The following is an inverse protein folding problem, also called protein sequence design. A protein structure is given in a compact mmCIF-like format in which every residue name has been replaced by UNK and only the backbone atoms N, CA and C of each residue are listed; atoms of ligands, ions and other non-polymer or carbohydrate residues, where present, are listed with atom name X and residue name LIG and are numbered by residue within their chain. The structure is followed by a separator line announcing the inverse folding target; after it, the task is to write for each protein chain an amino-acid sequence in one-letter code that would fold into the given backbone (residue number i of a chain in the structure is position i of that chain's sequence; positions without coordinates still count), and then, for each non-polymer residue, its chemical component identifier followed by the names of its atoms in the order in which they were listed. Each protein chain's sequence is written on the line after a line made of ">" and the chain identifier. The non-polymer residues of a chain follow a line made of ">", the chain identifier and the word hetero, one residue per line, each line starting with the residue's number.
data_IF_408845908423
#
_entry.id   IF_408845908423
#
_cell.length_a   1.000
_cell.length_b   1.000
_cell.length_c   1.000
_cell.angle_alpha   90.00
_cell.angle_beta   90.00
_cell.angle_gamma   90.00
#
_symmetry.space_group_name_H-M   'P 1'
#
loop_
_entity.id
_entity.type
_entity.pdbx_description
1 polymer ?
#
# COMPACT_ATOMS: atom_id res chain seq x y z
N UNK A 1 -19.51 -7.53 15.96
CA UNK A 1 -18.55 -7.61 15.26
C UNK A 1 -18.41 -8.30 14.13
N UNK A 2 -19.19 -7.73 12.63
CA UNK A 2 -19.25 -9.28 12.10
C UNK A 2 -18.19 -9.13 10.75
N UNK A 3 -17.94 -8.15 10.28
CA UNK A 3 -16.80 -7.81 9.28
C UNK A 3 -15.31 -8.21 9.80
N UNK A 4 -15.11 -7.42 11.14
CA UNK A 4 -14.03 -7.81 11.20
C UNK A 4 -13.63 -9.33 11.55
N UNK A 5 -14.60 -10.24 12.23
CA UNK A 5 -14.35 -11.42 11.76
C UNK A 5 -14.74 -12.34 11.19
N UNK A 6 -14.80 -12.22 9.88
CA UNK A 6 -14.79 -12.70 8.73
C UNK A 6 -13.27 -12.33 7.88
N UNK A 7 -12.33 -11.61 8.32
CA UNK A 7 -11.20 -11.12 8.53
C UNK A 7 -9.99 -12.63 8.36
N UNK A 8 -9.17 -12.49 7.42
CA UNK A 8 -8.39 -13.47 7.68
C UNK A 8 -7.40 -12.94 9.13
N UNK A 9 -7.22 -14.20 10.26
CA UNK A 9 -6.99 -13.92 11.23
C UNK A 9 -5.48 -12.53 11.57
N UNK A 10 -4.23 -12.88 10.42
CA UNK A 10 -3.82 -12.09 10.30
C UNK A 10 -3.81 -10.24 10.26
N UNK A 11 -4.62 -10.23 9.32
CA UNK A 11 -5.37 -9.28 8.76
C UNK A 11 -6.16 -8.82 9.71
N UNK A 12 -6.65 -9.17 10.76
CA UNK A 12 -7.47 -8.95 12.32
C UNK A 12 -6.30 -8.52 13.00
N UNK A 13 -5.02 -9.00 13.42
CA UNK A 13 -4.13 -8.66 14.29
C UNK A 13 -3.67 -7.08 13.35
N UNK A 14 -3.45 -6.87 12.16
CA UNK A 14 -2.62 -5.71 11.62
C UNK A 14 -3.69 -4.62 11.82
N UNK A 15 -5.34 -4.84 12.07
CA UNK A 15 -6.22 -3.94 12.34
C UNK A 15 -6.18 -3.39 13.70
N UNK A 16 -5.93 -4.73 14.92
CA UNK A 16 -5.59 -4.38 16.19
C UNK A 16 -4.43 -3.74 16.63
N UNK A 17 -3.37 -3.77 16.09
CA UNK A 17 -1.65 -3.13 15.76
C UNK A 17 -2.08 -1.62 15.03
N UNK A 18 -2.96 -1.71 14.48
CA UNK A 18 -3.04 -0.19 13.77
C UNK A 18 -3.82 0.88 14.80
N UNK A 19 -5.22 0.23 15.07
CA UNK A 19 -5.96 0.64 16.00
C UNK A 19 -5.33 1.53 17.20
N UNK A 20 -4.26 0.81 17.71
CA UNK A 20 -3.17 1.61 18.82
C UNK A 20 -2.54 2.87 18.54
N UNK A 21 -2.56 3.19 16.95
CA UNK A 21 -1.97 4.53 16.54
C UNK A 21 -2.99 5.43 16.15
N UNK A 22 -3.99 4.74 16.08
CA UNK A 22 -5.34 6.11 15.82
C UNK A 22 -5.55 7.32 16.66
N UNK A 23 -5.42 6.42 18.02
CA UNK A 23 -5.97 7.38 18.72
C UNK A 23 -7.56 7.55 19.65
N UNK A 24 -7.87 6.48 18.75
CA UNK A 24 -9.08 6.29 18.95
C UNK A 24 -9.55 4.85 20.06
N UNK A 25 -10.47 4.71 20.66
CA UNK A 25 -10.97 3.69 21.83
C UNK A 25 -10.60 2.41 21.17
N UNK A 26 -10.09 1.73 22.35
CA UNK A 26 -9.51 -0.27 21.17
C UNK A 26 -10.98 -0.83 21.99
N UNK A 27 -11.87 -0.41 21.10
CA UNK A 27 -13.13 -1.37 21.42
C UNK A 27 -13.69 -1.91 20.04
N UNK A 28 -14.64 -3.15 20.63
CA UNK A 28 -15.04 -3.99 19.21
C UNK A 28 -15.82 -2.96 18.51
N UNK A 29 -16.09 -1.72 18.45
CA UNK A 29 -16.90 -1.16 17.72
C UNK A 29 -15.74 0.07 16.18
N UNK A 30 -14.71 0.18 17.33
CA UNK A 30 -13.32 0.71 16.18
C UNK A 30 -12.93 -0.47 15.52
N UNK A 31 -12.82 -1.52 16.42
CA UNK A 31 -12.26 -2.55 15.19
C UNK A 31 -13.00 -2.93 13.85
N UNK A 32 -14.39 -3.57 14.28
CA UNK A 32 -15.65 -2.83 13.12
C UNK A 32 -15.62 -1.72 12.14
N UNK A 33 -15.27 -0.89 12.39
CA UNK A 33 -15.15 0.48 11.13
C UNK A 33 -13.54 0.02 10.86
N UNK A 34 -12.48 0.01 11.55
CA UNK A 34 -11.31 -0.50 10.77
C UNK A 34 -11.61 -1.15 9.85
N UNK A 35 -12.36 -2.60 10.02
CA UNK A 35 -12.27 -4.00 8.99
C UNK A 35 -12.91 -3.26 7.65
N UNK A 36 -13.97 -2.69 7.64
CA UNK A 36 -14.86 -1.62 7.00
C UNK A 36 -14.08 -1.20 6.07
N UNK A 37 -13.75 0.09 6.61
CA UNK A 37 -12.74 0.54 6.07
C UNK A 37 -11.53 -0.19 5.12
N UNK A 38 -10.76 -1.32 5.68
CA UNK A 38 -9.77 -2.09 5.36
C UNK A 38 -10.11 -2.82 3.96
N UNK A 39 -11.51 -3.54 4.05
CA UNK A 39 -12.16 -4.36 2.94
C UNK A 39 -12.65 -3.29 1.76
N UNK A 40 -12.79 -2.11 1.88
CA UNK A 40 -12.92 -0.52 0.93
C UNK A 40 -11.94 -0.59 0.32
N UNK A 41 -10.53 -0.44 0.97
CA UNK A 41 -9.61 -0.20 1.09
C UNK A 41 -8.92 -0.80 -0.61
N UNK A 42 -9.36 -2.21 0.38
CA UNK A 42 -9.11 -3.91 -0.64
C UNK A 42 -9.48 -3.40 -2.12
N UNK A 43 -11.14 -3.27 -1.84
CA UNK A 43 -12.05 -3.45 -3.14
C UNK A 43 -11.46 -2.54 -4.26
N UNK A 44 -10.95 -1.41 -3.63
CA UNK A 44 -10.66 0.00 -4.46
C UNK A 44 -9.30 -0.22 -4.65
N UNK A 45 -8.26 -0.80 -4.32
CA UNK A 45 -6.93 -1.23 -5.11
C UNK A 45 -7.24 -2.33 -6.28
N UNK A 46 -8.07 -3.23 -5.69
CA UNK A 46 -8.63 -4.30 -6.89
C UNK A 46 -9.12 -3.64 -8.04
N UNK A 47 -10.17 -3.07 -7.83
CA UNK A 47 -10.65 -2.10 -9.22
C UNK A 47 -9.63 -1.31 -9.95
N UNK A 48 -8.69 -0.75 -9.26
CA UNK A 48 -7.88 -0.12 -9.71
C UNK A 48 -6.55 -0.93 -10.34
N UNK A 49 -6.24 -1.81 -10.33
CA UNK A 49 -5.55 -2.90 -10.95
C UNK A 49 -6.41 -3.47 -11.90
N UNK A 50 -7.72 -3.74 -12.07
CA UNK A 50 -8.37 -3.98 -13.47
C UNK A 50 -8.73 -2.62 -14.14
N UNK A 51 -8.83 -1.66 -14.02
CA UNK A 51 -8.89 -0.51 -14.74
C UNK A 51 -7.41 -0.31 -15.50
N UNK A 52 -6.09 -0.05 -14.88
CA UNK A 52 -5.14 -0.34 -15.52
C UNK A 52 -4.16 -1.52 -15.50
N UNK A 53 -5.30 -2.39 -16.18
CA UNK A 53 -4.47 -3.43 -16.67
C UNK A 53 -2.71 -4.00 -15.87
N UNK A 54 -3.07 -3.78 -14.58
CA UNK A 54 -2.29 -4.80 -13.28
C UNK A 54 -2.16 -6.18 -13.56
N UNK A 55 -1.18 -7.02 -13.21
CA UNK A 55 -1.33 -8.19 -12.75
C UNK A 55 -0.70 -8.30 -11.37
N UNK A 56 -1.52 -9.25 -10.32
CA UNK A 56 -1.09 -9.99 -9.33
C UNK A 56 0.38 -11.03 -9.60
N UNK A 57 1.29 -10.40 -8.74
CA UNK A 57 2.65 -11.51 -8.40
C UNK A 57 2.79 -11.72 -6.76
N UNK A 58 3.16 -12.45 -6.65
CA UNK A 58 3.83 -12.66 -5.11
C UNK A 58 4.86 -12.20 -5.22
N UNK A 59 5.80 -12.22 -5.84
CA UNK A 59 6.87 -12.28 -5.67
C UNK A 59 7.33 -11.04 -7.13
N UNK A 60 8.68 -10.30 -6.96
CA UNK A 60 9.34 -8.75 -7.87
C UNK A 60 10.19 -8.72 -7.09
N UNK A 61 11.17 -9.14 -7.98
CA UNK A 61 13.31 -8.98 -7.87
C UNK A 61 13.42 -7.40 -7.79
N UNK A 62 14.37 -7.08 -7.14
CA UNK A 62 15.00 -5.95 -6.20
C UNK A 62 15.39 -4.78 -8.18
N UNK A 63 15.88 -6.18 -8.72
CA UNK A 63 16.27 -5.84 -9.84
C UNK A 63 15.57 -5.68 -11.07
N UNK A 64 14.32 -6.29 -11.20
CA UNK A 64 13.57 -6.37 -12.19
C UNK A 64 13.19 -4.82 -12.94
N UNK A 65 13.00 -4.37 -14.32
CA UNK A 65 13.08 -3.20 -14.55
C UNK A 65 12.45 -2.44 -14.35
N UNK A 66 10.47 -3.00 -14.66
CA UNK A 66 9.57 -2.78 -14.36
C UNK A 66 9.31 -1.84 -12.33
N UNK A 67 7.87 -1.15 -12.42
CA UNK A 67 7.89 -0.83 -11.73
C UNK A 67 6.57 -1.76 -10.98
N UNK A 68 6.53 -1.17 -9.41
CA UNK A 68 5.31 -1.96 -8.41
C UNK A 68 4.00 -1.17 -7.65
N UNK A 69 3.25 -1.59 -7.65
CA UNK A 69 2.21 -1.28 -6.74
C UNK A 69 1.97 -2.60 -5.85
N UNK A 70 1.97 -1.80 -4.43
CA UNK A 70 2.14 -2.54 -3.10
C UNK A 70 0.72 -2.06 -2.21
N UNK A 71 0.08 -3.58 -1.94
CA UNK A 71 -0.91 -2.84 -1.03
C UNK A 71 -0.39 -3.63 0.50
N UNK A 72 -0.18 -3.30 1.39
CA UNK A 72 0.32 -3.64 3.01
C UNK A 72 -1.00 -4.14 3.90
N UNK A 73 -0.65 -5.35 4.95
CA UNK A 73 -1.76 -5.87 5.41
C UNK A 73 -2.28 -4.56 6.23
N UNK A 74 -1.58 -3.23 6.70
CA UNK A 74 -2.05 -2.32 7.72
C UNK A 74 -2.98 -1.37 6.71
N UNK A 75 -2.91 -2.01 5.11
CA UNK A 75 -3.82 -1.00 4.26
C UNK A 75 -3.15 0.45 3.86
N UNK A 76 -1.84 0.52 3.95
CA UNK A 76 -1.01 1.36 3.19
C UNK A 76 -0.60 1.06 2.08
N UNK A 77 -0.60 1.94 0.76
CA UNK A 77 -0.02 1.92 -0.10
C UNK A 77 1.78 2.05 -0.86
N UNK A 78 2.32 1.18 -1.33
CA UNK A 78 3.60 1.77 -1.80
C UNK A 78 3.60 2.07 -3.61
N UNK A 79 4.00 2.96 -4.60
CA UNK A 79 4.10 3.08 -5.71
C UNK A 79 5.46 3.03 -5.61
N UNK A 80 6.09 2.12 -6.56
CA UNK A 80 7.70 2.41 -6.50
C UNK A 80 7.72 1.64 -7.93
N UNK A 81 8.29 3.11 -8.57
CA UNK A 81 8.58 3.59 -9.73
C UNK A 81 9.46 2.46 -10.57
N UNK A 82 9.69 2.52 -12.17
CA UNK A 82 10.51 1.48 -12.37
C UNK A 82 11.85 1.64 -12.67
N UNK A 83 12.78 1.03 -13.08
CA UNK A 83 14.35 1.00 -12.19
C UNK A 83 15.20 1.88 -13.63
N UNK A 84 15.48 3.65 -13.05
CA UNK A 84 15.95 4.24 -14.26
C UNK A 84 17.12 4.93 -13.76
N UNK A 85 18.05 4.21 -14.33
CA UNK A 85 19.69 4.55 -13.70
C UNK A 85 20.21 3.61 -12.83
N UNK A 86 19.42 2.70 -12.59
CA UNK A 86 19.53 2.03 -10.69
C UNK A 86 18.93 2.59 -9.82
N UNK A 87 17.72 3.87 -10.04
CA UNK A 87 17.25 4.09 -9.14
C UNK A 87 15.40 3.86 -9.51
N UNK A 88 14.77 4.31 -8.39
CA UNK A 88 13.76 4.41 -8.75
C UNK A 88 13.17 5.43 -7.75
N UNK A 89 11.57 6.07 -8.09
CA UNK A 89 11.01 6.44 -7.44
C UNK A 89 10.31 6.33 -6.36
N UNK A 90 10.06 6.54 -5.06
CA UNK A 90 8.88 5.76 -4.24
C UNK A 90 8.10 6.70 -3.64
N UNK A 91 6.72 5.96 -3.69
CA UNK A 91 5.83 6.87 -3.13
C UNK A 91 5.18 5.81 -1.62
N UNK A 92 5.11 6.45 -0.76
CA UNK A 92 4.70 5.89 0.31
C UNK A 92 3.00 6.16 1.03
N UNK A 93 2.13 5.50 1.39
CA UNK A 93 0.80 6.43 1.36
C UNK A 93 0.02 5.64 2.33
N UNK A 94 0.20 6.11 4.07
CA UNK A 94 -0.43 5.44 5.12
C UNK A 94 -1.99 5.47 5.33
N UNK A 95 -2.24 7.36 4.70
CA UNK A 95 -3.74 8.00 4.68
C UNK A 95 -4.44 7.72 6.03
N UNK A 96 -3.51 8.45 7.00
CA UNK A 96 -4.40 9.49 7.98
C UNK A 96 -4.45 9.03 8.50
N UNK A 97 -4.91 7.43 9.28
CA UNK A 97 -5.26 7.00 10.60
C UNK A 97 -4.05 7.04 11.41
N UNK A 98 -2.85 6.94 11.03
CA UNK A 98 -1.88 6.89 11.56
C UNK A 98 -1.16 7.98 12.25
N UNK A 99 -1.32 7.89 13.75
CA UNK A 99 -0.43 9.03 13.35
C UNK A 99 1.20 9.03 13.87
N UNK A 100 2.00 7.82 13.90
CA UNK A 100 3.27 7.55 13.80
C UNK A 100 4.16 7.26 12.66
N UNK A 101 3.37 7.65 11.58
CA UNK A 101 3.90 7.69 10.31
C UNK A 101 3.54 9.24 9.59
N UNK A 102 4.00 9.86 8.70
CA UNK A 102 3.61 10.85 7.41
C UNK A 102 2.60 10.38 6.71
N UNK A 103 1.42 11.04 6.44
CA UNK A 103 0.92 10.67 5.49
C UNK A 103 0.41 10.31 4.55
N UNK A 104 1.65 10.61 3.93
CA UNK A 104 2.34 10.48 2.44
C UNK A 104 4.28 10.70 2.77
N UNK A 105 4.87 10.00 1.74
CA UNK A 105 6.48 10.58 1.74
C UNK A 105 6.40 9.90 0.32
N UNK A 106 7.16 10.61 -0.22
CA UNK A 106 8.20 10.75 -1.97
C UNK A 106 9.31 10.91 -1.71
N UNK A 107 10.19 9.98 -2.15
CA UNK A 107 11.40 10.31 -2.37
C UNK A 107 11.98 9.55 -3.78
N UNK A 108 12.66 10.14 -4.57
CA UNK A 108 13.59 10.35 -6.04
C UNK A 108 15.16 9.30 -5.45
N UNK A 109 15.43 8.66 -6.67
CA UNK A 109 16.70 8.60 -6.27
C UNK A 109 16.49 6.66 -4.79
N UNK A 110 15.19 6.09 -4.80
CA UNK A 110 15.43 5.12 -3.96
C UNK A 110 15.77 3.92 -4.53
N UNK A 111 16.08 3.11 -3.26
CA UNK A 111 17.34 1.99 -3.53
C UNK A 111 16.22 0.68 -2.96
N UNK A 112 15.82 -0.67 -3.07
CA UNK A 112 15.05 -1.40 -2.63
C UNK A 112 16.49 -2.18 -1.91
N UNK A 113 16.19 -2.54 -0.37
CA UNK A 113 17.24 -3.12 -0.10
C UNK A 113 17.27 -5.06 -0.44
N UNK A 114 16.03 -5.38 -0.76
CA UNK A 114 15.80 -6.72 -1.10
C UNK A 114 14.96 -6.94 -1.74
N UNK A 115 14.65 -8.07 -2.21
CA UNK A 115 13.05 -8.53 -2.76
C UNK A 115 12.06 -8.52 -2.38
N UNK A 116 11.03 -7.80 -3.03
CA UNK A 116 9.65 -7.77 -2.82
C UNK A 116 8.55 -8.69 -2.67
N UNK A 117 8.41 -9.51 -1.57
CA UNK A 117 7.11 -10.74 -1.39
C UNK A 117 5.69 -10.45 -0.90
N UNK A 118 5.13 -11.51 -1.23
CA UNK A 118 3.77 -11.55 -0.30
C UNK A 118 4.27 -11.62 1.28
N UNK A 119 3.44 -11.50 2.21
CA UNK A 119 3.87 -11.67 3.98
C UNK A 119 5.17 -11.45 4.09
N UNK A 120 6.13 -10.46 3.35
CA UNK A 120 7.03 -10.31 4.03
C UNK A 120 7.51 -8.18 3.82
N UNK A 121 7.96 -7.86 4.63
CA UNK A 121 8.32 -6.41 4.39
C UNK A 121 8.87 -5.67 3.61
N UNK A 122 8.91 -4.56 2.89
CA UNK A 122 9.55 -4.00 1.90
C UNK A 122 10.78 -3.31 2.79
N UNK A 123 12.02 -3.27 2.42
CA UNK A 123 12.90 -2.60 2.82
C UNK A 123 13.67 -2.18 1.81
N UNK A 124 13.89 -0.91 2.23
CA UNK A 124 14.70 0.33 1.58
C UNK A 124 16.69 0.41 2.28
N UNK A 125 17.21 0.84 1.59
CA UNK A 125 18.54 1.25 1.91
C UNK A 125 18.92 2.88 1.63
N UNK A 126 18.09 3.09 0.92
CA UNK A 126 17.32 4.47 0.24
C UNK A 126 15.63 4.60 -0.10
N UNK A 127 15.13 5.60 0.69
CA UNK A 127 13.88 5.37 0.40
C UNK A 127 12.65 5.95 1.39
N UNK A 128 12.00 6.61 1.12
CA UNK A 128 10.84 7.29 1.55
C UNK A 128 10.81 7.35 3.24
N UNK A 129 10.83 5.51 3.58
CA UNK A 129 10.41 4.96 4.72
C UNK A 129 11.53 3.88 4.93
N UNK A 130 12.01 3.38 5.71
CA UNK A 130 13.29 2.43 6.11
C UNK A 130 12.45 0.94 5.81
N UNK A 131 11.24 0.97 6.15
CA UNK A 131 10.31 -0.83 5.74
C UNK A 131 8.90 -0.17 6.32
N UNK A 132 8.13 -0.86 5.23
CA UNK A 132 6.69 -1.06 5.37
C UNK A 132 6.00 -2.07 6.58
N UNK A 133 5.30 -2.10 6.26
CA UNK A 133 4.28 -3.28 7.63
C UNK A 133 4.70 -4.28 6.03
N UNK A 134 3.76 -5.31 6.69
CA UNK A 134 3.89 -6.70 5.85
C UNK A 134 2.96 -6.66 4.12
N UNK A 135 2.94 -7.16 3.73
CA UNK A 135 3.04 -6.82 2.08
C UNK A 135 1.95 -7.80 2.04
N UNK A 136 0.27 -7.42 1.47
CA UNK A 136 -0.61 -8.05 1.33
C UNK A 136 -0.68 -8.56 -0.30
N UNK A 137 -0.60 -7.12 -0.89
CA UNK A 137 -0.35 -7.81 -2.50
C UNK A 137 0.08 -6.84 -3.23
N UNK A 138 1.06 -7.53 -4.21
CA UNK A 138 1.89 -7.03 -5.12
C UNK A 138 1.36 -6.91 -6.66
N UNK A 139 1.54 -5.65 -7.29
CA UNK A 139 0.61 -5.56 -8.71
C UNK A 139 1.76 -5.07 -9.60
N UNK A 140 1.85 -5.71 -10.91
CA UNK A 140 3.17 -4.72 -11.92
C UNK A 140 2.12 -4.77 -13.29
N UNK A 141 2.28 -3.86 -14.19
CA UNK A 141 2.07 -3.48 -15.15
C UNK A 141 1.47 -5.40 -16.20
N UNK A 142 0.70 -5.32 -16.66
CA UNK A 142 0.36 -6.23 -17.44
C UNK A 142 1.23 -6.79 -18.89
N UNK A 143 1.36 -5.17 -18.95
CA UNK A 143 2.21 -5.32 -20.40
C UNK A 143 3.16 -4.54 -20.28
N UNK A 144 4.53 -4.72 -20.79
CA UNK A 144 5.57 -3.69 -20.82
C UNK A 144 5.41 -2.85 -21.30
N UNK A 145 5.94 -1.36 -20.76
CA UNK A 145 6.01 -0.10 -21.62
C UNK A 145 7.20 0.47 -21.31
N UNK A 146 7.16 1.76 -21.43
CA UNK A 146 8.71 2.34 -21.39
C UNK A 146 8.62 2.98 -20.21
N UNK A 147 9.44 3.20 -19.74
CA UNK A 147 9.79 3.28 -17.97
C UNK A 147 9.11 4.93 -17.39
N UNK A 148 9.13 5.82 -18.69
CA UNK A 148 8.39 6.85 -18.26
C UNK A 148 7.24 7.31 -18.54
N UNK A 149 6.39 6.48 -19.60
CA UNK A 149 5.15 6.30 -19.27
C UNK A 149 4.56 5.21 -18.27
N UNK A 150 5.33 4.27 -17.50
CA UNK A 150 5.01 3.17 -16.50
C UNK A 150 4.92 3.95 -15.22
N UNK A 151 6.08 5.13 -15.46
CA UNK A 151 6.03 6.20 -14.40
C UNK A 151 5.07 7.11 -13.83
N UNK A 152 4.42 7.53 -14.75
CA UNK A 152 3.82 8.58 -15.15
C UNK A 152 2.09 8.10 -14.80
N UNK A 153 1.83 6.61 -15.47
CA UNK A 153 0.71 5.83 -14.94
C UNK A 153 1.03 5.73 -13.31
N UNK A 154 2.08 4.72 -13.34
CA UNK A 154 1.85 4.71 -11.78
C UNK A 154 1.95 5.92 -10.42
N UNK A 155 2.31 6.77 -10.68
CA UNK A 155 2.02 8.22 -10.49
C UNK A 155 0.20 8.83 -10.26
N UNK A 156 -0.35 8.56 -11.82
CA UNK A 156 -1.34 8.81 -11.32
C UNK A 156 -2.56 7.84 -10.42
N UNK A 157 -2.32 6.36 -10.54
CA UNK A 157 -2.89 5.35 -10.13
C UNK A 157 -2.86 5.30 -8.71
N UNK A 158 -1.73 5.75 -7.89
CA UNK A 158 -1.58 5.93 -6.26
C UNK A 158 -2.21 7.44 -6.30
N UNK A 159 -1.96 8.33 -6.75
CA UNK A 159 -2.96 9.46 -6.75
C UNK A 159 -4.93 9.10 -6.59
N UNK A 160 -5.18 8.72 -6.77
CA UNK A 160 -6.99 7.82 -7.58
C UNK A 160 -7.17 7.19 -6.31
N UNK A 161 -5.68 6.36 -6.09
CA UNK A 161 -6.26 5.41 -5.23
C UNK A 161 -6.14 6.18 -3.48
N UNK A 162 -4.94 7.26 -3.30
CA UNK A 162 -4.76 8.00 -2.34
C UNK A 162 -5.94 8.89 -1.86
N UNK A 163 -6.74 9.29 -2.79
CA UNK A 163 -8.03 10.12 -2.85
C UNK A 163 -8.64 9.43 -2.17
N UNK A 164 -9.19 7.81 -2.95
CA UNK A 164 -10.45 7.19 -2.79
C UNK A 164 -10.25 6.50 -0.84
N UNK A 165 -8.88 6.25 -0.74
CA UNK A 165 -8.42 5.92 0.93
C UNK A 165 -8.54 7.17 1.76
N UNK A 166 -8.16 8.09 1.42
CA UNK A 166 -8.44 9.17 2.16
C UNK A 166 -10.02 9.60 2.31
N UNK A 167 -10.98 9.43 1.60
CA UNK A 167 -12.51 9.60 1.65
C UNK A 167 -13.31 8.11 2.61
N UNK A 168 -12.42 6.82 2.16
CA UNK A 168 -12.83 5.92 2.91
C UNK A 168 -12.83 5.67 4.36
N UNK A 169 -11.29 6.56 4.70
CA UNK A 169 -11.22 6.81 6.42
C UNK A 169 -11.34 8.04 6.80
N UNK A 170 -12.15 8.64 6.51
CA UNK A 170 -13.27 9.69 6.93
C UNK A 170 -14.53 9.27 7.56
N UNK A 171 -14.90 7.94 7.18
CA UNK A 171 -15.96 7.10 7.66
C UNK A 171 -15.56 6.51 8.58
N UNK A 172 -14.16 6.39 9.08
CA UNK A 172 -13.87 5.72 10.53
C UNK A 172 -13.45 6.78 11.26
N UNK A 173 -12.98 8.12 11.10
CA UNK A 173 -13.22 9.12 12.33
C UNK A 173 -13.98 9.62 12.69
N UNK A 174 -14.94 9.71 11.37
CA UNK A 174 -16.15 10.28 11.83
C UNK A 174 -17.20 9.35 12.64
#
# INVERSE_FOLDING_TARGET
>A
MEVFNSLAPVIQEHIKQMAKTTGLPLEDETYEKLAKAWVEKEKAFQEALQEHRFEEVSFFGKDDPRGLLVLTYSGSLLSIGPLKEGKRRVEYTSIGLRTDVPDSAVKEDSDLAEDVETDAVVKFSRGPIQQSSPVYKIAVFSEEKPAEEEDELLTQVIQELSEDFAEINKTVID
#
